data_IF_076743145144
#
_entry.id   IF_076743145144
#
_cell.length_a   1.000
_cell.length_b   1.000
_cell.length_c   1.000
_cell.angle_alpha   90.00
_cell.angle_beta   90.00
_cell.angle_gamma   90.00
#
_symmetry.space_group_name_H-M   'P 1'
#
loop_
_entity.id
_entity.type
_entity.pdbx_description
1 polymer ?
#
# COMPACT_ATOMS: atom_id res chain seq x y z
N UNK A 1 2.48 -32.01 29.51
CA UNK A 1 4.53 -31.99 29.12
C UNK A 1 4.21 -31.74 27.54
N UNK A 2 4.18 -30.59 26.86
CA UNK A 2 4.34 -30.61 25.64
C UNK A 2 5.41 -29.74 25.42
N UNK A 3 6.64 -29.69 24.47
CA UNK A 3 7.69 -28.92 24.46
C UNK A 3 7.33 -28.23 23.00
N UNK A 4 7.49 -26.81 22.97
CA UNK A 4 7.23 -26.37 22.14
C UNK A 4 8.54 -25.73 21.19
N UNK A 5 9.09 -26.59 20.66
CA UNK A 5 10.14 -26.26 19.68
C UNK A 5 10.47 -26.11 18.74
N UNK A 6 10.19 -24.17 17.50
CA UNK A 6 11.61 -24.68 16.50
C UNK A 6 11.21 -22.56 16.62
N UNK A 7 12.27 -22.31 17.48
CA UNK A 7 12.50 -20.48 16.71
C UNK A 7 13.27 -20.70 15.59
N UNK A 8 12.81 -20.17 14.45
CA UNK A 8 13.49 -20.17 12.84
C UNK A 8 14.09 -18.72 12.75
N UNK A 9 15.66 -18.71 13.16
CA UNK A 9 16.29 -17.35 13.02
C UNK A 9 15.73 -17.03 11.89
N UNK A 10 15.25 -15.68 11.62
CA UNK A 10 14.90 -14.78 10.54
C UNK A 10 16.33 -14.37 9.79
N UNK A 11 16.66 -14.93 8.99
CA UNK A 11 18.24 -14.15 8.08
C UNK A 11 18.00 -12.39 7.86
N UNK A 12 18.45 -11.83 8.53
CA UNK A 12 18.41 -10.42 8.05
C UNK A 12 19.01 -10.78 6.77
N UNK A 13 18.29 -10.44 5.35
CA UNK A 13 19.73 -9.82 4.15
C UNK A 13 20.11 -8.44 4.68
N UNK A 14 21.33 -8.41 4.57
CA UNK A 14 22.14 -6.94 4.47
C UNK A 14 22.15 -7.08 3.03
N UNK A 15 21.92 -5.63 2.00
CA UNK A 15 22.14 -5.57 1.07
C UNK A 15 23.73 -5.72 0.53
N UNK A 16 24.27 -6.53 0.01
CA UNK A 16 25.62 -7.15 -0.37
C UNK A 16 25.65 -7.85 -1.97
N UNK A 17 26.19 -6.83 -2.82
CA UNK A 17 26.75 -7.33 -3.98
C UNK A 17 25.85 -8.26 -5.42
N UNK A 18 25.55 -6.86 -5.89
CA UNK A 18 24.73 -6.94 -7.08
C UNK A 18 25.83 -6.68 -8.22
N UNK A 19 27.07 -7.82 -8.57
CA UNK A 19 27.41 -7.79 -10.27
C UNK A 19 27.33 -9.47 -10.46
N UNK A 20 27.24 -9.82 -11.05
CA UNK A 20 27.34 -11.12 -12.01
C UNK A 20 27.33 -12.34 -11.76
N UNK A 21 26.10 -13.19 -11.90
CA UNK A 21 26.28 -14.20 -12.60
C UNK A 21 24.80 -14.35 -13.12
N UNK A 22 24.86 -14.68 -14.73
CA UNK A 22 24.76 -15.25 -15.57
C UNK A 22 24.50 -16.86 -15.42
N UNK A 23 23.03 -17.56 -14.80
CA UNK A 23 22.90 -18.93 -15.03
C UNK A 23 21.48 -19.40 -14.72
N UNK A 24 20.37 -19.80 -15.47
CA UNK A 24 19.49 -20.99 -15.41
C UNK A 24 19.30 -21.49 -14.19
N UNK A 25 18.08 -20.30 -13.56
CA UNK A 25 17.13 -21.05 -12.47
C UNK A 25 16.17 -21.72 -13.54
N UNK A 26 16.16 -23.33 -13.18
CA UNK A 26 15.09 -24.67 -13.64
C UNK A 26 14.09 -23.88 -12.54
N UNK A 27 12.85 -24.67 -13.30
CA UNK A 27 11.64 -24.54 -12.77
C UNK A 27 11.57 -25.33 -11.56
N UNK A 28 11.82 -24.98 -10.52
CA UNK A 28 11.18 -25.95 -9.34
C UNK A 28 10.12 -24.75 -8.93
N UNK A 29 8.60 -25.43 -8.65
CA UNK A 29 7.79 -25.15 -8.56
C UNK A 29 7.84 -25.17 -6.67
N UNK A 30 8.29 -24.03 -6.35
CA UNK A 30 7.77 -23.45 -4.95
C UNK A 30 6.71 -23.62 -4.07
N UNK A 31 6.27 -24.40 -3.98
CA UNK A 31 4.42 -24.34 -3.27
C UNK A 31 4.85 -23.32 -2.11
N UNK A 32 4.28 -22.19 -2.38
CA UNK A 32 5.00 -21.07 -1.30
C UNK A 32 3.41 -21.53 -0.27
N UNK A 33 3.91 -22.03 0.78
CA UNK A 33 2.73 -22.28 2.19
C UNK A 33 2.71 -21.11 2.81
N UNK A 34 0.90 -21.21 2.13
CA UNK A 34 0.64 -20.29 2.85
C UNK A 34 0.81 -19.84 4.37
N UNK A 35 1.64 -18.98 4.79
CA UNK A 35 1.44 -18.70 6.08
C UNK A 35 0.35 -17.97 6.88
N UNK A 36 -0.27 -18.59 7.94
CA UNK A 36 -1.33 -18.12 8.70
C UNK A 36 -1.08 -17.20 9.25
N UNK A 37 -0.43 -16.34 8.92
CA UNK A 37 -0.31 -14.40 8.94
C UNK A 37 -0.65 -13.70 7.97
N UNK A 38 -0.97 -12.48 8.61
CA UNK A 38 -1.34 -10.98 7.65
C UNK A 38 0.27 -11.19 6.82
N UNK A 39 0.33 -10.21 5.54
CA UNK A 39 0.97 -10.25 4.92
C UNK A 39 1.84 -9.09 5.35
N UNK A 40 3.57 -8.98 4.97
CA UNK A 40 4.22 -7.97 5.24
C UNK A 40 4.30 -6.57 4.97
N UNK A 41 5.41 -6.07 4.98
CA UNK A 41 5.87 -5.23 3.74
C UNK A 41 7.23 -6.06 3.26
N UNK A 42 7.09 -6.10 1.83
CA UNK A 42 7.88 -6.70 1.18
C UNK A 42 7.78 -7.94 0.93
N UNK A 43 6.21 -8.63 1.19
CA UNK A 43 5.58 -9.89 0.26
C UNK A 43 4.97 -9.55 -0.44
N UNK A 44 4.73 -10.58 -1.31
CA UNK A 44 3.78 -10.45 -2.92
C UNK A 44 2.44 -10.52 -1.76
N UNK A 45 1.65 -9.48 -2.81
CA UNK A 45 0.09 -9.30 -2.22
C UNK A 45 -0.49 -10.86 -2.54
N UNK A 46 -1.20 -11.25 -1.54
CA UNK A 46 -2.00 -12.39 -1.61
C UNK A 46 -2.80 -12.59 -2.66
N UNK A 47 -2.90 -13.43 -3.30
CA UNK A 47 -3.83 -13.77 -4.30
C UNK A 47 -5.63 -13.79 -4.00
N UNK A 48 -6.49 -13.80 -5.10
CA UNK A 48 -7.90 -14.09 -4.48
C UNK A 48 -8.22 -13.78 -5.88
N UNK A 49 -9.55 -14.18 -5.94
CA UNK A 49 -10.86 -14.31 -7.02
C UNK A 49 -12.32 -13.92 -6.11
N UNK A 50 -12.60 -12.66 -6.59
CA UNK A 50 -14.25 -12.44 -5.79
C UNK A 50 -15.03 -11.75 -7.03
N UNK A 51 -16.27 -11.68 -6.70
CA UNK A 51 -17.24 -10.41 -7.50
C UNK A 51 -16.89 -9.20 -6.71
N UNK A 52 -16.89 -8.31 -7.50
CA UNK A 52 -16.95 -6.66 -7.07
C UNK A 52 -18.34 -5.90 -7.35
N UNK A 53 -18.65 -4.76 -6.63
CA UNK A 53 -19.57 -3.90 -7.33
C UNK A 53 -19.73 -3.52 -9.66
N UNK A 54 -18.20 -4.11 -9.75
CA UNK A 54 -17.99 -3.63 -11.18
C UNK A 54 -17.48 -5.16 -12.05
N UNK A 55 -18.29 -6.15 -11.38
CA UNK A 55 -17.94 -7.62 -11.72
C UNK A 55 -17.05 -8.68 -11.59
N UNK A 56 -16.15 -9.26 -11.95
CA UNK A 56 -15.21 -10.38 -11.33
C UNK A 56 -13.78 -9.90 -11.54
N UNK A 57 -13.40 -9.91 -9.97
CA UNK A 57 -12.18 -9.58 -9.92
C UNK A 57 -10.61 -11.01 -10.05
N UNK A 58 -10.18 -10.72 -10.51
CA UNK A 58 -8.72 -11.64 -10.29
C UNK A 58 -7.65 -11.05 -9.85
N UNK A 59 -7.37 -10.81 -8.26
CA UNK A 59 -6.34 -10.05 -7.90
C UNK A 59 -4.89 -10.67 -7.65
N UNK A 60 -3.93 -10.49 -7.63
CA UNK A 60 -3.49 -9.10 -8.32
C UNK A 60 -3.09 -9.26 -9.97
N UNK A 61 -3.86 -10.19 -10.84
CA UNK A 61 -3.61 -10.07 -11.92
C UNK A 61 -4.00 -8.85 -12.85
N UNK A 62 -5.47 -8.51 -12.33
CA UNK A 62 -5.98 -7.56 -13.29
C UNK A 62 -5.48 -6.23 -12.77
N UNK A 63 -4.40 -6.26 -12.05
CA UNK A 63 -3.98 -4.92 -11.88
C UNK A 63 -2.35 -5.09 -11.95
N UNK A 64 -1.77 -5.85 -12.81
CA UNK A 64 -0.72 -5.83 -13.30
C UNK A 64 -0.05 -4.44 -13.92
N UNK A 65 1.29 -3.99 -13.30
CA UNK A 65 2.12 -2.61 -14.26
C UNK A 65 1.10 -1.88 -13.43
N UNK A 66 -0.06 -1.13 -12.47
CA UNK A 66 -0.57 -0.66 -11.39
C UNK A 66 -0.08 -0.82 -10.44
N UNK A 67 0.15 0.66 -9.67
CA UNK A 67 0.04 0.61 -8.10
C UNK A 67 -1.21 0.53 -7.37
N UNK A 68 -1.81 -0.10 -6.35
CA UNK A 68 -3.25 -0.52 -5.63
C UNK A 68 -3.38 -0.15 -4.55
N UNK A 69 -3.68 0.90 -4.28
CA UNK A 69 -4.82 1.12 -2.52
C UNK A 69 -5.68 0.12 -2.21
N UNK A 70 -5.38 -1.29 -1.91
CA UNK A 70 -6.33 -2.08 -1.45
C UNK A 70 -6.45 -1.73 -0.02
N UNK A 71 -7.93 -1.16 0.02
CA UNK A 71 -8.20 -1.02 1.73
C UNK A 71 -9.62 -1.39 2.09
N UNK A 72 -9.89 -1.88 3.16
CA UNK A 72 -11.03 -2.17 3.91
C UNK A 72 -12.03 -1.36 4.78
N UNK A 73 -12.83 -1.76 4.92
CA UNK A 73 -14.10 -0.90 5.28
C UNK A 73 -14.96 -1.27 6.47
N UNK A 74 -15.19 -1.00 7.60
CA UNK A 74 -15.79 -2.15 8.49
C UNK A 74 -17.58 -2.98 8.05
N UNK A 75 -18.27 -1.58 7.43
CA UNK A 75 -19.37 -2.05 6.96
C UNK A 75 -19.72 -1.08 6.25
N UNK A 76 -21.14 -1.21 5.24
CA UNK A 76 -21.68 -0.17 4.24
C UNK A 76 -22.76 0.31 5.14
N UNK A 77 -23.15 1.79 4.61
CA UNK A 77 -24.29 1.81 5.57
C UNK A 77 -23.83 3.19 6.34
N UNK A 78 -22.75 3.33 6.69
CA UNK A 78 -22.03 3.92 8.27
C UNK A 78 -21.11 5.06 8.04
N UNK A 79 -21.43 5.79 9.05
CA UNK A 79 -21.14 7.32 8.40
C UNK A 79 -20.00 7.89 8.22
N UNK A 80 -18.68 6.88 8.74
CA UNK A 80 -17.39 7.05 8.36
C UNK A 80 -16.95 6.42 7.44
N UNK A 81 -17.22 5.51 6.80
CA UNK A 81 -17.45 4.52 5.90
C UNK A 81 -17.87 5.23 4.76
N UNK A 82 -18.89 6.08 4.91
CA UNK A 82 -19.48 7.06 3.66
C UNK A 82 -18.79 8.23 3.80
N UNK A 83 -18.20 8.72 4.30
CA UNK A 83 -17.11 9.98 4.28
C UNK A 83 -15.82 9.57 3.73
N UNK A 84 -15.38 8.83 3.95
CA UNK A 84 -14.04 7.98 3.47
C UNK A 84 -14.76 7.84 1.75
N UNK A 85 -15.51 7.00 1.54
CA UNK A 85 -15.77 6.55 -0.06
C UNK A 85 -15.66 8.00 -0.64
N UNK A 86 -17.05 8.69 -0.36
CA UNK A 86 -16.63 9.87 -0.44
C UNK A 86 -15.93 11.09 -1.37
N UNK A 87 -14.13 10.82 0.03
CA UNK A 87 -13.60 11.52 -0.15
C UNK A 87 -12.71 10.88 -1.39
N UNK A 88 -12.87 9.25 -1.44
CA UNK A 88 -11.62 8.45 -2.35
C UNK A 88 -12.35 8.88 -3.50
N UNK A 89 -13.63 9.04 -3.81
CA UNK A 89 -13.92 9.54 -5.09
C UNK A 89 -13.66 10.28 -5.73
N UNK A 90 -14.10 11.56 -5.13
CA UNK A 90 -13.50 13.00 -5.14
C UNK A 90 -12.42 12.75 -5.87
N UNK A 91 -11.31 11.91 -5.01
CA UNK A 91 -9.43 11.81 -5.97
C UNK A 91 -9.09 11.17 -6.96
N UNK A 92 -10.59 9.77 -7.01
CA UNK A 92 -9.86 8.83 -7.66
C UNK A 92 -9.02 9.62 -9.09
N UNK A 93 -9.61 10.37 -9.96
CA UNK A 93 -8.72 11.11 -10.75
C UNK A 93 -7.60 11.54 -10.81
N UNK A 94 -6.65 11.49 -9.15
CA UNK A 94 -5.64 12.06 -9.13
C UNK A 94 -4.82 11.11 -8.60
N UNK A 95 -5.27 9.94 -7.92
CA UNK A 95 -4.58 8.66 -8.06
C UNK A 95 -4.67 7.95 -9.52
N UNK A 96 -5.42 7.94 -10.22
CA UNK A 96 -5.10 7.81 -11.77
C UNK A 96 -4.07 7.96 -12.42
N UNK A 97 -3.71 9.60 -11.75
CA UNK A 97 -2.88 10.41 -12.66
C UNK A 97 -1.33 9.77 -12.23
N UNK A 98 -1.33 9.46 -11.39
CA UNK A 98 -0.08 8.59 -10.46
C UNK A 98 -0.07 7.09 -10.91
N UNK A 99 -0.42 6.36 -11.37
CA UNK A 99 -0.56 5.08 -12.17
C UNK A 99 -1.22 4.19 -11.14
N UNK A 100 -2.11 4.84 -10.50
CA UNK A 100 -2.56 4.10 -8.98
C UNK A 100 -4.10 3.49 -9.12
N UNK A 101 -4.76 2.30 -8.56
CA UNK A 101 -5.96 2.06 -8.75
C UNK A 101 -6.52 2.22 -7.52
N UNK A 102 -7.64 2.37 -7.13
CA UNK A 102 -8.40 1.96 -5.80
C UNK A 102 -9.34 0.93 -6.03
N UNK A 103 -9.56 -0.30 -4.79
CA UNK A 103 -9.71 -1.51 -4.80
C UNK A 103 -10.21 -1.56 -3.18
N UNK A 104 -11.81 -1.58 -3.03
CA UNK A 104 -12.28 -1.48 -1.65
C UNK A 104 -12.90 -2.79 -1.59
N UNK A 105 -12.80 -3.05 -0.30
CA UNK A 105 -13.29 -4.42 0.59
C UNK A 105 -14.06 -4.37 1.67
N UNK A 106 -15.16 -4.57 1.79
CA UNK A 106 -15.91 -5.24 3.36
C UNK A 106 -16.55 -6.97 3.18
N UNK A 107 -16.91 -7.07 4.25
CA UNK A 107 -17.81 -8.67 4.19
C UNK A 107 -19.10 -8.56 3.71
N UNK A 108 -19.26 -7.36 3.50
CA UNK A 108 -21.10 -7.14 3.39
C UNK A 108 -21.32 -7.96 1.84
N UNK A 109 -21.95 -7.79 1.56
CA UNK A 109 -22.61 -8.64 0.39
C UNK A 109 -22.94 -8.21 -1.07
N UNK A 110 -22.74 -8.20 -2.40
CA UNK A 110 -22.27 -7.47 -3.25
C UNK A 110 -23.73 -6.67 -3.29
N UNK A 111 -24.84 -7.25 -3.59
CA UNK A 111 -26.14 -6.26 -3.34
C UNK A 111 -26.19 -4.85 -2.28
N UNK A 112 -25.53 -5.40 -1.08
CA UNK A 112 -25.04 -3.71 0.00
C UNK A 112 -24.49 -3.08 -0.69
N UNK A 113 -23.11 -3.34 -1.50
CA UNK A 113 -22.55 -2.67 -1.93
C UNK A 113 -22.69 -1.81 -3.24
N UNK A 114 -23.70 -2.62 -3.66
CA UNK A 114 -24.34 -1.77 -5.03
C UNK A 114 -25.64 -0.79 -4.35
N UNK A 115 -26.43 -1.33 -3.59
CA UNK A 115 -27.15 -0.40 -2.91
C UNK A 115 -26.77 0.78 -2.22
N UNK A 116 -25.63 0.31 -1.46
CA UNK A 116 -24.79 1.88 -0.90
C UNK A 116 -24.11 2.17 -1.83
N UNK A 117 -23.51 1.93 -2.89
CA UNK A 117 -22.98 2.80 -3.80
C UNK A 117 -23.81 4.04 -4.44
N UNK A 118 -24.85 3.53 -4.75
CA UNK A 118 -26.06 4.65 -5.22
C UNK A 118 -26.87 5.33 -4.10
N UNK A 119 -26.72 4.64 -2.97
CA UNK A 119 -27.20 5.79 -2.12
C UNK A 119 -26.02 6.86 -1.78
N UNK A 120 -25.05 6.81 -2.09
CA UNK A 120 -24.05 7.82 -1.63
C UNK A 120 -23.65 8.60 -2.76
N UNK A 121 -24.35 8.35 -3.65
CA UNK A 121 -24.75 9.06 -4.95
C UNK A 121 -26.35 10.90 -4.78
N UNK A 122 -26.63 10.28 -3.84
CA UNK A 122 -27.41 11.18 -3.55
C UNK A 122 -27.07 12.18 -2.41
N UNK A 123 -25.26 11.77 -1.69
CA UNK A 123 -25.20 12.88 -0.89
C UNK A 123 -24.19 13.72 -1.10
N UNK A 124 -24.95 14.99 -0.80
CA UNK A 124 -23.93 16.17 -1.27
C UNK A 124 -22.93 16.73 0.41
N UNK A 125 -21.57 15.72 0.11
CA UNK A 125 -21.54 15.97 1.36
C UNK A 125 -20.34 17.35 1.43
N UNK A 126 -20.98 18.63 2.35
CA UNK A 126 -20.62 19.94 2.48
C UNK A 126 -20.62 20.40 1.31
N UNK A 127 -21.69 20.67 0.86
CA UNK A 127 -21.98 21.30 -0.48
C UNK A 127 -21.10 21.36 -1.18
N UNK A 128 -20.26 20.47 -1.77
CA UNK A 128 -18.70 19.87 -2.58
C UNK A 128 -19.34 18.84 -3.81
N UNK A 129 -20.71 19.04 -3.81
CA UNK A 129 -21.14 18.21 -5.03
C UNK A 129 -21.19 17.05 -5.02
N UNK A 130 -22.23 15.85 -5.63
CA UNK A 130 -22.47 14.35 -5.56
C UNK A 130 -21.39 13.96 -6.32
N UNK A 131 -21.16 12.78 -5.86
CA UNK A 131 -20.12 11.33 -6.71
C UNK A 131 -20.48 10.54 -6.96
N UNK A 132 -20.44 9.27 -7.99
CA UNK A 132 -20.32 8.69 -8.19
C UNK A 132 -18.96 7.73 -7.54
N UNK A 133 -19.36 6.39 -7.12
CA UNK A 133 -18.08 5.63 -6.74
C UNK A 133 -17.23 5.12 -8.16
N UNK A 134 -16.48 5.24 -8.12
CA UNK A 134 -15.25 4.90 -9.74
C UNK A 134 -14.60 4.03 -9.60
N UNK A 135 -14.53 3.15 -8.01
CA UNK A 135 -13.67 1.96 -7.97
C UNK A 135 -14.57 0.84 -7.50
N UNK A 136 -13.79 -0.34 -7.84
CA UNK A 136 -14.69 -1.86 -7.27
C UNK A 136 -14.47 -1.85 -5.74
N UNK A 137 -15.65 -2.34 -5.50
CA UNK A 137 -15.61 -2.71 -4.00
C UNK A 137 -15.95 -4.32 -3.87
N UNK A 138 -15.04 -4.95 -3.38
CA UNK A 138 -14.88 -6.86 -3.46
C UNK A 138 -15.93 -7.27 -2.38
N UNK A 139 -17.13 -8.05 -2.57
CA UNK A 139 -17.56 -8.37 -1.84
C UNK A 139 -17.24 -9.58 -1.38
N UNK A 140 -16.83 -9.62 0.69
CA UNK A 140 -16.12 -11.09 1.01
C UNK A 140 -16.82 -11.47 1.68
N UNK A 141 -18.21 -12.14 1.82
CA UNK A 141 -18.92 -12.60 2.58
C UNK A 141 -18.25 -13.56 3.32
N UNK A 142 -17.37 -14.47 2.53
CA UNK A 142 -16.57 -15.81 3.71
C UNK A 142 -15.75 -15.07 4.46
N UNK A 143 -15.42 -13.72 4.73
CA UNK A 143 -14.05 -13.18 5.29
C UNK A 143 -12.56 -14.01 4.86
N UNK A 144 -12.67 -14.48 3.56
CA UNK A 144 -11.56 -14.92 3.45
C UNK A 144 -10.20 -14.04 3.17
N UNK A 145 -10.44 -13.65 1.73
CA UNK A 145 -9.24 -12.15 1.68
C UNK A 145 -9.21 -11.63 3.18
N UNK A 146 -10.36 -10.99 4.07
CA UNK A 146 -10.23 -10.25 5.22
C UNK A 146 -9.49 -10.81 6.00
N UNK A 147 -9.37 -12.12 6.54
CA UNK A 147 -9.02 -12.79 7.16
C UNK A 147 -7.03 -12.74 6.08
N UNK A 148 -6.79 -13.30 4.98
CA UNK A 148 -5.89 -13.33 4.15
C UNK A 148 -4.84 -12.32 4.65
N UNK A 149 -5.57 -10.80 4.43
CA UNK A 149 -5.32 -9.98 4.73
C UNK A 149 -4.72 -9.28 6.28
N UNK A 150 -5.16 -10.17 7.17
CA UNK A 150 -5.27 -9.83 8.80
C UNK A 150 -6.24 -8.80 8.98
N UNK A 151 -7.41 -8.32 7.94
CA UNK A 151 -7.98 -7.51 8.22
C UNK A 151 -9.27 -7.09 9.38
N UNK A 152 -9.70 -8.77 9.80
CA UNK A 152 -9.87 -8.70 10.98
C UNK A 152 -9.31 -8.75 12.07
N UNK A 153 -9.71 -8.16 13.47
CA UNK A 153 -9.43 -7.91 14.42
C UNK A 153 -8.93 -9.15 15.67
N UNK A 154 -9.96 -10.07 15.24
CA UNK A 154 -10.13 -11.05 16.41
C UNK A 154 -10.99 -12.14 15.40
N UNK A 155 -11.07 -13.42 15.63
CA UNK A 155 -11.67 -14.88 15.28
C UNK A 155 -12.80 -14.79 14.98
N UNK A 156 -13.61 -13.85 15.99
CA UNK A 156 -14.98 -13.30 16.14
C UNK A 156 -15.44 -11.93 15.22
N UNK A 157 -14.79 -10.92 14.79
CA UNK A 157 -14.83 -10.23 14.66
C UNK A 157 -15.82 -10.68 13.27
N UNK A 158 -17.19 -9.84 13.07
CA UNK A 158 -17.90 -9.33 12.08
C UNK A 158 -17.82 -8.31 11.47
N UNK A 159 -16.76 -7.69 11.56
CA UNK A 159 -15.97 -6.26 10.72
C UNK A 159 -14.74 -6.18 10.38
N UNK A 160 -14.53 -5.79 9.53
CA UNK A 160 -13.35 -5.32 9.31
C UNK A 160 -12.50 -3.91 9.21
N UNK A 161 -11.62 -4.03 10.16
CA UNK A 161 -10.37 -2.73 10.35
C UNK A 161 -10.54 -1.69 9.20
N UNK A 162 -9.89 -1.17 9.47
CA UNK A 162 -9.70 0.60 8.06
C UNK A 162 -8.09 -0.11 7.74
N UNK A 163 -8.10 -1.04 7.00
CA UNK A 163 -6.75 -1.31 6.85
C UNK A 163 -6.73 -0.64 5.36
N UNK A 164 -5.01 -0.32 5.05
CA UNK A 164 -5.12 -0.20 3.72
C UNK A 164 -3.62 -0.52 3.09
N UNK A 165 -3.56 -1.67 2.19
CA UNK A 165 -2.45 -1.58 1.89
C UNK A 165 -2.11 -1.34 0.49
N UNK A 166 -0.47 -0.47 -0.07
CA UNK A 166 -0.33 0.16 -0.86
C UNK A 166 0.56 -1.29 -1.57
N UNK A 167 0.58 -1.38 -3.13
CA UNK A 167 0.85 -2.49 -3.63
C UNK A 167 1.07 -1.76 -4.99
N UNK A 168 2.66 -2.00 -5.56
CA UNK A 168 3.14 -1.93 -6.75
C UNK A 168 3.21 -2.70 -7.70
N UNK A 169 3.41 -1.90 -8.98
CA UNK A 169 3.35 -2.58 -9.99
C UNK A 169 3.72 -4.02 -10.20
N UNK A 170 4.49 -4.70 -9.53
CA UNK A 170 5.27 -6.11 -9.57
C UNK A 170 4.44 -6.69 -8.52
N UNK A 171 3.25 -5.88 -8.02
CA UNK A 171 2.38 -6.99 -6.53
C UNK A 171 2.91 -7.16 -5.36
N UNK A 172 4.02 -6.17 -5.22
CA UNK A 172 4.66 -6.23 -3.82
C UNK A 172 4.21 -5.36 -2.67
N UNK A 173 3.47 -5.66 -1.59
CA UNK A 173 3.17 -4.84 -0.26
C UNK A 173 4.62 -3.89 -0.11
N UNK A 174 4.20 -2.49 -0.39
CA UNK A 174 5.02 -1.24 0.23
C UNK A 174 4.80 -0.64 1.59
N UNK A 175 3.60 -0.29 1.89
CA UNK A 175 3.48 -0.14 2.85
C UNK A 175 1.50 -0.55 3.24
N UNK A 176 1.86 -0.15 4.28
CA UNK A 176 0.67 -1.10 5.37
C UNK A 176 0.04 -0.15 6.82
N UNK A 177 -1.33 0.51 6.17
CA UNK A 177 -1.80 1.13 7.59
C UNK A 177 -3.16 0.81 7.92
N UNK A 178 -2.89 0.77 9.47
CA UNK A 178 -4.35 0.04 10.29
C UNK A 178 -5.07 1.07 11.09
N UNK A 179 -6.31 1.54 10.76
CA UNK A 179 -6.97 2.59 11.74
C UNK A 179 -8.27 1.50 12.18
N UNK A 180 -8.07 2.29 13.59
CA UNK A 180 -9.45 1.59 14.32
C UNK A 180 -10.98 2.19 14.01
N UNK A 181 -12.24 1.35 13.60
CA UNK A 181 -12.97 1.96 12.98
C UNK A 181 -13.84 3.43 13.67
N UNK A 182 -13.57 3.73 14.53
CA UNK A 182 -13.54 5.53 14.76
C UNK A 182 -12.84 6.55 14.18
N UNK A 183 -11.80 6.10 13.52
CA UNK A 183 -11.23 7.12 12.96
C UNK A 183 -11.14 6.98 10.98
N UNK A 184 -11.80 8.04 10.69
CA UNK A 184 -11.48 8.10 9.49
C UNK A 184 -10.04 8.25 8.53
N UNK A 185 -10.03 7.70 7.50
CA UNK A 185 -7.97 7.95 6.83
C UNK A 185 -8.08 8.98 6.40
N UNK A 186 -6.70 9.60 6.71
CA UNK A 186 -6.09 10.74 5.59
C UNK A 186 -5.94 10.32 4.21
N UNK A 187 -6.77 10.65 3.14
CA UNK A 187 -6.33 10.11 2.05
C UNK A 187 -5.34 10.73 1.28
N UNK A 188 -4.73 12.15 1.93
CA UNK A 188 -4.05 13.10 1.37
C UNK A 188 -2.81 12.06 1.62
N UNK A 189 -2.41 11.96 2.47
CA UNK A 189 -1.06 10.89 3.58
C UNK A 189 -1.00 9.61 2.38
N UNK A 190 -2.34 9.15 2.45
CA UNK A 190 -2.04 7.48 1.27
C UNK A 190 -1.37 8.01 0.53
N UNK A 191 -1.95 9.10 -0.61
CA UNK A 191 -1.43 9.58 -1.96
C UNK A 191 0.15 10.12 -1.69
N UNK A 192 0.27 10.38 -0.43
CA UNK A 192 1.77 11.35 0.00
C UNK A 192 2.99 9.96 -0.09
N UNK A 193 2.08 9.01 0.51
CA UNK A 193 3.01 7.81 0.18
C UNK A 193 3.61 7.07 -0.81
N UNK A 194 2.29 7.01 -1.66
CA UNK A 194 2.83 6.52 -2.94
C UNK A 194 3.63 7.62 -3.44
N UNK A 195 3.17 8.75 -3.65
CA UNK A 195 4.34 9.62 -4.12
C UNK A 195 5.88 9.43 -3.93
N UNK A 196 5.76 9.27 -2.37
CA UNK A 196 7.25 8.92 -1.65
C UNK A 196 7.78 7.66 -2.31
N UNK A 197 7.00 6.60 -2.39
CA UNK A 197 7.73 5.65 -3.03
C UNK A 197 7.79 5.77 -4.03
N UNK A 198 7.33 6.01 -5.17
CA UNK A 198 7.05 6.53 -6.67
C UNK A 198 8.49 7.12 -6.79
N UNK A 199 8.89 7.71 -5.95
CA UNK A 199 10.18 8.64 -5.93
C UNK A 199 11.53 7.98 -5.53
N UNK A 200 11.29 7.24 -4.79
CA UNK A 200 12.28 6.48 -4.25
C UNK A 200 12.69 5.27 -5.32
N UNK A 201 11.36 4.82 -6.56
CA UNK A 201 11.88 3.64 -7.48
C UNK A 201 12.37 4.72 -8.63
N UNK A 202 12.11 5.53 -8.57
CA UNK A 202 12.37 6.37 -9.96
C UNK A 202 14.07 7.01 -9.73
N UNK A 203 14.33 7.49 -8.78
CA UNK A 203 15.80 8.60 -8.10
C UNK A 203 16.42 7.98 -7.48
N UNK A 204 16.04 6.68 -7.03
CA UNK A 204 16.73 6.01 -5.67
C UNK A 204 17.03 6.88 -4.47
N UNK A 205 16.64 7.95 -3.67
CA UNK A 205 16.47 8.92 -3.23
C UNK A 205 15.25 8.49 -1.79
N UNK A 206 15.49 8.88 -0.78
CA UNK A 206 14.67 8.93 0.41
C UNK A 206 13.71 10.07 0.44
N UNK A 207 12.62 9.85 0.79
CA UNK A 207 11.80 11.30 1.26
C UNK A 207 11.65 11.05 3.08
N UNK A 208 12.45 12.34 3.85
CA UNK A 208 12.56 13.12 4.99
C UNK A 208 11.21 12.46 5.70
N UNK A 209 11.15 13.12 6.78
CA UNK A 209 9.81 12.75 7.64
C UNK A 209 9.69 14.24 7.18
N UNK A 210 8.02 14.25 7.24
CA UNK A 210 7.17 15.30 7.11
C UNK A 210 7.01 15.69 5.34
N UNK A 211 8.25 15.04 4.50
CA UNK A 211 8.01 15.01 3.37
C UNK A 211 7.00 15.11 2.59
N UNK A 212 6.42 16.21 1.37
CA UNK A 212 5.66 16.72 0.48
C UNK A 212 6.11 16.95 -1.22
N UNK A 213 5.37 16.19 -2.29
CA UNK A 213 5.85 16.37 -3.49
C UNK A 213 6.63 17.78 -4.02
N UNK A 214 7.81 17.95 -4.10
CA UNK A 214 8.42 19.10 -4.32
C UNK A 214 9.64 19.99 -3.18
N UNK A 215 9.36 18.63 -2.01
CA UNK A 215 10.60 19.40 -0.87
C UNK A 215 11.58 18.00 -1.36
N UNK A 216 12.80 18.76 -0.73
CA UNK A 216 13.83 18.04 -0.80
C UNK A 216 14.08 16.99 0.00
N UNK A 217 14.94 16.05 -1.21
CA UNK A 217 14.87 14.23 -0.85
C UNK A 217 16.34 14.16 -0.03
N UNK A 218 16.40 13.00 0.21
CA UNK A 218 17.43 12.87 1.35
C UNK A 218 18.35 11.79 0.53
N UNK A 219 19.28 11.54 0.17
CA UNK A 219 20.40 10.95 -0.32
C UNK A 219 20.80 9.91 0.18
N UNK A 220 21.44 8.40 0.19
CA UNK A 220 21.13 7.24 0.45
C UNK A 220 22.72 7.23 1.15
N UNK A 221 22.93 7.09 2.64
CA UNK A 221 24.06 7.02 3.40
C UNK A 221 25.45 6.65 2.54
N UNK A 222 26.72 7.07 2.33
CA UNK A 222 27.81 6.42 2.10
C UNK A 222 28.04 5.23 2.86
N UNK A 223 28.81 4.23 1.79
CA UNK A 223 29.11 2.78 3.07
C UNK A 223 30.67 2.67 2.96
N UNK A 224 31.36 3.85 2.99
CA UNK A 224 32.62 3.62 3.05
C UNK A 224 33.02 4.81 3.22
N UNK A 225 34.87 4.89 3.89
CA UNK A 225 35.31 6.23 5.06
C UNK A 225 35.62 7.22 3.49
N UNK A 226 35.84 6.55 2.35
CA UNK A 226 36.48 7.31 1.12
C UNK A 226 35.30 7.79 0.45
N UNK A 227 34.07 7.22 0.51
CA UNK A 227 32.63 7.86 -0.44
C UNK A 227 32.32 8.94 0.68
N UNK A 228 32.21 8.63 1.78
CA UNK A 228 31.69 9.41 3.17
C UNK A 228 32.50 10.86 2.72
N UNK A 229 33.76 10.97 2.64
CA UNK A 229 34.80 12.14 2.29
C UNK A 229 34.29 12.79 1.15
N UNK A 230 34.12 12.04 0.12
CA UNK A 230 34.07 12.68 -1.46
C UNK A 230 32.87 13.01 -1.46
N UNK A 231 31.68 12.56 -0.46
CA UNK A 231 30.16 13.44 0.14
C UNK A 231 30.46 14.58 0.49
N UNK A 232 31.48 14.37 1.74
CA UNK A 232 31.86 16.22 2.45
C UNK A 232 32.40 17.16 0.96
N UNK A 233 33.15 16.90 0.51
CA UNK A 233 34.32 17.35 -0.30
C UNK A 233 33.15 17.90 -1.92
N UNK A 234 32.46 17.16 -1.89
CA UNK A 234 31.27 17.31 -3.34
C UNK A 234 30.88 18.90 -3.41
N UNK A 235 31.01 19.01 -4.11
CA UNK A 235 30.49 21.58 -4.54
C UNK A 235 28.88 20.98 -5.51
N UNK A 236 28.60 20.11 -5.41
CA UNK A 236 27.50 20.45 -6.30
C UNK A 236 26.26 21.14 -5.19
N UNK A 237 25.98 22.56 -5.84
CA UNK A 237 25.27 23.37 -4.86
C UNK A 237 23.64 23.12 -4.68
N UNK A 238 23.10 21.68 -5.76
CA UNK A 238 21.76 20.89 -5.07
C UNK A 238 21.93 20.11 -3.68
N UNK A 239 23.29 20.48 -3.41
CA UNK A 239 23.63 19.30 -2.19
C UNK A 239 23.79 19.96 -1.14
N UNK A 240 22.38 20.04 0.29
CA UNK A 240 22.17 21.07 1.39
C UNK A 240 23.03 19.60 2.14
N UNK A 241 24.19 19.81 2.78
CA UNK A 241 25.11 18.88 3.81
C UNK A 241 24.86 19.58 5.17
N UNK A 242 24.21 18.40 5.92
CA UNK A 242 24.28 18.59 7.25
C UNK A 242 25.48 17.92 7.93
N UNK A 243 25.97 16.51 7.27
CA UNK A 243 26.84 15.87 7.68
C UNK A 243 27.12 14.62 6.61
N UNK A 244 28.23 13.76 6.60
CA UNK A 244 28.25 13.16 5.71
C UNK A 244 27.32 12.05 5.51
N UNK A 245 26.21 11.68 6.53
CA UNK A 245 25.62 10.40 6.35
C UNK A 245 23.48 11.16 6.36
N UNK A 246 23.75 12.59 6.71
CA UNK A 246 22.85 13.30 5.85
C UNK A 246 22.88 14.87 5.38
N UNK A 247 22.76 13.98 3.77
CA UNK A 247 22.52 15.16 2.82
C UNK A 247 21.37 14.86 2.34
N UNK A 248 20.86 16.48 2.16
CA UNK A 248 19.86 16.49 1.30
C UNK A 248 20.23 16.80 -0.27
N UNK A 249 19.11 16.59 -1.37
CA UNK A 249 19.08 17.21 -2.23
C UNK A 249 17.70 17.99 -2.83
N UNK A 250 18.30 19.18 -3.27
CA UNK A 250 16.49 20.19 -3.67
C UNK A 250 16.01 18.87 -4.89
N UNK A 251 14.89 19.15 -4.86
CA UNK A 251 14.12 18.41 -5.61
C UNK A 251 13.86 19.72 -6.96
N UNK A 252 13.71 18.94 -8.39
CA UNK A 252 14.09 19.72 -9.34
C UNK A 252 12.85 19.64 -10.21
#
# INVERSE_FOLDING_TARGET
MFTCGRCVKRQFFLQEDIMGIEDKAKDSGVVQECGTGMPLIGDRAPAFRSMTTMGKCNFPDDYAGKWVVFFSHPADFTPVCTTEFIALARRSEEFKAINTELLGLSIDSLHSHLAWAESIEDIDLNGKGRVEIPFPIVADISMKVARQYGMLQTVASTQTVRAVFIIDPDSIIRAILFYPMSTGRNIDEIKRIILSLQKYDEENVSTPADWNPGDDVVLGAPLTLETAKNRLADQDEKLKKYSWYLTMRKDS
#
